data_IF_937261588120
#
_entry.id   IF_937261588120
#
_cell.length_a   1.000
_cell.length_b   1.000
_cell.length_c   1.000
_cell.angle_alpha   90.00
_cell.angle_beta   90.00
_cell.angle_gamma   90.00
#
_symmetry.space_group_name_H-M   'P 1'
#
loop_
_entity.id
_entity.type
_entity.pdbx_description
1 polymer ?
#
# COMPACT_ATOMS: atom_id res chain seq x y z
N UNK A 1 17.66 2.25 12.75
CA UNK A 1 16.36 2.17 12.03
C UNK A 1 16.55 3.68 10.94
N UNK A 2 17.02 3.44 9.76
CA UNK A 2 17.22 4.45 8.49
C UNK A 2 16.76 3.66 7.54
N UNK A 3 16.02 4.56 6.73
CA UNK A 3 15.30 4.39 5.18
C UNK A 3 15.35 5.15 4.54
N UNK A 4 15.58 5.22 2.94
CA UNK A 4 15.77 6.05 1.85
C UNK A 4 15.43 5.49 0.63
N UNK A 5 14.56 5.63 -0.03
CA UNK A 5 14.27 5.49 -1.21
C UNK A 5 13.82 6.75 -2.25
N UNK A 6 14.66 6.34 -3.39
CA UNK A 6 14.08 7.43 -4.74
C UNK A 6 13.61 6.66 -5.92
N UNK A 7 12.53 7.28 -5.95
CA UNK A 7 11.99 7.13 -7.47
C UNK A 7 11.92 8.38 -8.27
N UNK A 8 12.66 8.03 -9.44
CA UNK A 8 13.11 8.50 -10.42
C UNK A 8 11.77 8.14 -11.65
N UNK A 9 11.39 6.88 -11.80
CA UNK A 9 9.99 6.99 -13.41
C UNK A 9 8.85 7.43 -12.70
N UNK A 10 8.50 7.97 -13.47
CA UNK A 10 6.91 8.74 -13.31
C UNK A 10 5.79 7.69 -13.39
N UNK A 11 6.19 7.10 -14.70
CA UNK A 11 4.81 5.29 -13.83
C UNK A 11 5.44 4.62 -12.64
N UNK A 12 6.60 4.20 -12.13
CA UNK A 12 6.64 3.54 -11.06
C UNK A 12 5.75 4.34 -9.95
N UNK A 13 5.99 5.99 -10.23
CA UNK A 13 5.36 6.54 -9.21
C UNK A 13 4.06 6.53 -8.97
N UNK A 14 2.96 6.59 -10.00
CA UNK A 14 2.36 6.74 -10.20
C UNK A 14 1.29 5.32 -10.36
N UNK A 15 2.01 3.96 -10.49
CA UNK A 15 1.94 3.18 -9.91
C UNK A 15 1.67 2.73 -8.32
N UNK A 16 2.82 2.85 -7.60
CA UNK A 16 2.40 3.47 -6.19
C UNK A 16 1.82 4.22 -5.87
N UNK A 17 1.58 5.08 -6.41
CA UNK A 17 -0.05 6.58 -5.75
C UNK A 17 -0.93 5.55 -6.17
N UNK A 18 -1.33 4.80 -7.30
CA UNK A 18 -2.59 4.43 -7.36
C UNK A 18 -2.64 2.74 -6.18
N UNK A 19 -1.66 2.41 -5.67
CA UNK A 19 -1.60 1.06 -4.94
C UNK A 19 -2.28 1.93 -3.32
N UNK A 20 -1.49 2.76 -2.89
CA UNK A 20 -1.55 3.78 -1.97
C UNK A 20 -2.75 3.96 -1.82
N UNK A 21 -3.55 4.75 -3.11
CA UNK A 21 -4.61 5.61 -3.04
C UNK A 21 -6.36 4.27 -2.81
N UNK A 22 -5.85 2.94 -3.43
CA UNK A 22 -6.43 1.88 -3.33
C UNK A 22 -6.58 1.75 -1.44
N UNK A 23 -5.05 1.91 -1.06
CA UNK A 23 -5.33 1.09 0.33
C UNK A 23 -5.93 2.42 1.86
N UNK A 24 -5.95 3.44 0.80
CA UNK A 24 -6.31 4.34 1.67
C UNK A 24 -8.01 4.40 1.76
N UNK A 25 -8.98 3.89 0.56
CA UNK A 25 -10.05 3.36 0.28
C UNK A 25 -10.81 2.54 1.27
N UNK A 26 -9.35 1.61 1.91
CA UNK A 26 -9.94 0.32 2.74
C UNK A 26 -9.55 0.55 3.99
N UNK A 27 -8.67 0.95 4.61
CA UNK A 27 -8.39 1.62 5.48
C UNK A 27 -7.97 2.71 6.14
N UNK A 28 -8.31 3.46 7.55
CA UNK A 28 -7.64 4.76 7.48
C UNK A 28 -6.04 4.53 8.21
N UNK A 29 -5.54 3.39 8.62
CA UNK A 29 -4.16 3.12 9.03
C UNK A 29 -4.20 1.63 8.56
N UNK A 30 -2.67 1.09 8.22
CA UNK A 30 -1.87 0.57 7.99
C UNK A 30 -0.54 0.33 8.28
N UNK A 31 0.20 -1.02 8.18
CA UNK A 31 1.57 -1.66 8.37
C UNK A 31 2.38 -1.59 7.24
N UNK A 32 2.78 -0.42 7.52
CA UNK A 32 4.22 -0.60 6.40
C UNK A 32 5.64 -1.49 6.68
N UNK A 33 5.70 -2.48 6.30
CA UNK A 33 6.64 -3.25 6.53
C UNK A 33 7.89 -3.41 5.68
N UNK A 34 9.00 -2.47 5.77
CA UNK A 34 10.15 -2.73 4.97
C UNK A 34 11.28 -3.46 5.07
N UNK A 35 11.53 -4.13 3.88
CA UNK A 35 12.51 -5.55 4.08
C UNK A 35 13.34 -5.14 2.73
N UNK A 36 14.90 -5.52 2.81
CA UNK A 36 15.71 -5.64 1.60
C UNK A 36 15.61 -5.71 0.15
N UNK A 37 14.44 -6.64 0.04
CA UNK A 37 13.62 -6.68 -1.41
C UNK A 37 12.43 -6.25 -1.63
N UNK A 38 11.62 -6.53 -0.61
CA UNK A 38 9.94 -5.96 -0.41
C UNK A 38 9.86 -4.95 0.09
N UNK A 39 8.50 -4.50 -0.39
CA UNK A 39 7.35 -3.36 0.54
C UNK A 39 6.34 -4.05 0.85
N UNK A 40 5.52 -4.36 2.01
CA UNK A 40 4.68 -4.78 2.43
C UNK A 40 3.94 -3.79 3.19
N UNK A 41 2.58 -3.46 2.81
CA UNK A 41 1.30 -2.95 3.35
C UNK A 41 0.13 -4.06 3.89
N UNK A 42 0.16 -3.92 5.19
CA UNK A 42 -0.83 -5.23 5.58
C UNK A 42 -1.57 -4.55 6.46
N UNK A 43 -2.52 -4.55 6.51
CA UNK A 43 -3.64 -4.41 7.28
C UNK A 43 -4.43 -5.98 8.02
N UNK A 44 -3.86 -6.21 9.23
CA UNK A 44 -4.21 -7.02 10.16
C UNK A 44 -5.60 -6.42 11.00
N UNK A 45 -6.68 -7.23 9.93
CA UNK A 45 -8.16 -7.42 10.50
C UNK A 45 -8.29 -8.50 11.65
N UNK A 46 -8.48 -7.74 13.40
CA UNK A 46 -8.47 -8.41 14.27
C UNK A 46 -10.64 -9.09 14.20
N UNK A 47 -10.07 -10.34 14.07
CA UNK A 47 -11.21 -10.97 13.52
C UNK A 47 -12.96 -11.03 14.68
N UNK A 48 -12.72 -10.43 15.56
CA UNK A 48 -13.87 -10.34 16.48
C UNK A 48 -15.39 -10.20 15.49
N UNK A 49 -15.36 -8.87 14.65
CA UNK A 49 -16.45 -8.56 13.58
C UNK A 49 -16.08 -8.20 12.93
N UNK A 50 -15.69 -9.14 11.93
CA UNK A 50 -15.35 -9.24 10.37
C UNK A 50 -14.75 -7.98 9.43
N UNK A 51 -13.31 -8.23 10.30
CA UNK A 51 -12.66 -7.23 9.94
C UNK A 51 -11.91 -7.85 8.84
N UNK A 52 -11.53 -7.14 7.56
CA UNK A 52 -10.60 -7.37 6.04
C UNK A 52 -9.37 -7.30 6.49
N UNK A 53 -9.05 -8.60 6.08
CA UNK A 53 -7.33 -8.53 6.23
C UNK A 53 -6.67 -8.46 4.49
N UNK A 54 -5.73 -7.76 4.96
CA UNK A 54 -5.09 -7.36 3.32
C UNK A 54 -3.29 -7.46 3.52
N UNK A 55 -2.83 -8.07 2.60
CA UNK A 55 -1.37 -8.26 2.38
C UNK A 55 -1.21 -7.80 0.70
N UNK A 56 -0.55 -6.80 0.69
CA UNK A 56 0.31 -6.59 -0.60
C UNK A 56 1.28 -6.44 -0.23
N UNK A 57 2.38 -6.83 -1.35
CA UNK A 57 3.33 -7.21 -1.74
C UNK A 57 3.99 -6.14 -2.94
N UNK A 58 5.58 -5.40 -2.66
CA UNK A 58 5.35 -4.45 -3.90
C UNK A 58 7.14 -4.56 -3.97
N UNK A 59 7.60 -5.16 -4.85
CA UNK A 59 9.13 -5.54 -5.01
C UNK A 59 9.79 -3.66 -5.11
N UNK A 60 11.08 -3.66 -4.17
CA UNK A 60 11.39 -2.95 -4.21
C UNK A 60 12.54 -2.35 -5.81
N UNK A 61 12.72 -3.53 -6.31
CA UNK A 61 13.70 -3.66 -7.46
C UNK A 61 12.66 -2.68 -8.75
N UNK A 62 11.07 -2.92 -9.04
CA UNK A 62 10.47 -2.30 -9.69
C UNK A 62 10.20 -1.27 -9.33
N UNK A 63 10.33 -0.54 -7.49
CA UNK A 63 9.95 0.79 -7.56
C UNK A 63 11.19 1.70 -7.63
N UNK A 64 11.76 1.44 -6.62
CA UNK A 64 12.98 2.38 -6.66
C UNK A 64 14.37 2.25 -7.61
N UNK A 65 14.83 3.12 -7.73
CA UNK A 65 16.23 3.49 -8.74
C UNK A 65 17.28 3.22 -7.36
N UNK A 66 16.78 3.94 -6.57
CA UNK A 66 18.06 3.86 -5.17
C UNK A 66 17.44 3.28 -4.06
N UNK A 67 17.24 2.61 -3.27
CA UNK A 67 17.13 1.64 -2.03
C UNK A 67 18.34 1.54 -0.78
N UNK A 68 17.86 2.37 0.11
CA UNK A 68 19.07 2.14 1.12
C UNK A 68 17.86 1.75 2.37
N UNK A 69 18.33 0.74 3.38
CA UNK A 69 17.54 0.96 4.96
C UNK A 69 18.55 -0.03 5.44
N UNK A 70 18.40 0.45 6.63
CA UNK A 70 19.14 0.09 8.19
C UNK A 70 18.34 -0.47 9.21
N UNK A 71 18.11 -1.67 9.63
CA UNK A 71 17.07 -2.06 10.23
C UNK A 71 17.29 -2.02 11.65
N UNK A 72 17.12 -2.61 12.85
CA UNK A 72 17.41 -2.34 14.31
C UNK A 72 18.71 -3.12 14.47
N UNK A 73 18.37 -4.68 13.61
CA UNK A 73 19.67 -5.26 14.20
C UNK A 73 19.99 -5.98 12.75
N UNK A 74 21.46 -6.46 12.11
CA UNK A 74 22.06 -7.35 11.42
C UNK A 74 21.04 -8.63 11.00
N UNK A 75 20.45 -9.00 12.21
CA UNK A 75 19.80 -10.29 12.44
C UNK A 75 18.32 -9.67 11.93
N UNK A 76 17.80 -8.81 12.53
CA UNK A 76 16.31 -8.59 11.42
C UNK A 76 16.40 -6.69 11.15
N UNK A 77 16.90 -7.21 9.79
CA UNK A 77 17.19 -6.03 8.58
C UNK A 77 15.96 -5.66 8.56
N UNK A 78 14.38 -5.83 9.35
CA UNK A 78 13.26 -4.90 8.74
C UNK A 78 12.73 -3.86 9.11
N UNK A 79 12.02 -2.91 9.05
CA UNK A 79 11.46 -1.81 9.63
C UNK A 79 10.07 -1.70 10.29
N UNK A 80 9.13 -2.19 10.80
CA UNK A 80 7.33 -2.08 11.03
C UNK A 80 7.18 -0.82 11.26
N UNK A 81 6.45 0.05 10.30
CA UNK A 81 5.79 1.24 10.55
C UNK A 81 4.51 1.45 10.62
N UNK A 82 3.49 1.96 11.47
CA UNK A 82 2.33 2.35 11.66
C UNK A 82 2.18 3.54 10.67
N UNK A 83 1.01 3.79 9.46
CA UNK A 83 0.97 4.62 8.83
C UNK A 83 -0.20 5.19 8.38
N UNK A 84 -0.64 6.16 8.08
CA UNK A 84 -2.13 6.60 7.14
C UNK A 84 -1.87 6.51 6.38
N UNK A 85 -2.41 5.99 5.15
CA UNK A 85 -2.66 6.01 3.85
C UNK A 85 -2.83 7.17 2.85
N UNK A 86 -3.63 8.21 3.49
CA UNK A 86 -4.11 8.78 3.13
C UNK A 86 -2.93 10.35 2.96
N UNK A 87 -2.50 9.95 3.81
CA UNK A 87 -1.46 11.32 4.12
C UNK A 87 -0.34 10.67 3.15
N UNK A 88 0.32 9.60 3.05
CA UNK A 88 0.95 9.08 1.81
C UNK A 88 0.69 9.23 0.26
N UNK A 89 -0.96 9.18 0.23
CA UNK A 89 -1.54 9.53 -0.79
C UNK A 89 -0.92 10.91 -1.36
N UNK A 90 -1.81 11.83 -0.24
CA UNK A 90 -1.49 13.78 -0.47
C UNK A 90 -0.02 13.78 -0.35
N UNK A 91 1.11 13.36 -0.38
CA UNK A 91 2.46 13.59 0.03
C UNK A 91 2.83 13.17 -1.93
N UNK A 92 2.25 12.08 -2.00
CA UNK A 92 2.59 11.51 -3.78
C UNK A 92 1.97 12.04 -4.72
N UNK A 93 0.87 12.44 -4.79
CA UNK A 93 -0.35 13.38 -5.55
C UNK A 93 0.25 14.70 -5.70
N UNK A 94 1.31 15.23 -4.98
CA UNK A 94 1.77 16.78 -5.03
C UNK A 94 2.73 16.62 -6.38
N UNK A 95 3.34 15.65 -5.84
CA UNK A 95 4.76 15.19 -7.00
C UNK A 95 4.37 14.99 -8.06
N UNK A 96 3.22 14.38 -8.19
CA UNK A 96 2.90 13.66 -9.97
C UNK A 96 2.52 15.48 -10.19
N UNK A 97 1.62 16.43 -9.79
CA UNK A 97 1.68 17.79 -10.41
C UNK A 97 2.45 18.46 -10.97
N UNK A 98 3.38 18.43 -9.51
CA UNK A 98 5.16 19.20 -10.13
C UNK A 98 5.82 19.22 -10.76
N UNK A 99 5.93 17.91 -11.71
CA UNK A 99 6.49 17.88 -12.71
C UNK A 99 5.65 17.92 -14.33
N UNK A 100 4.26 18.58 -14.02
CA UNK A 100 3.75 19.05 -14.94
C UNK A 100 3.64 20.48 -15.82
N UNK A 101 4.71 20.92 -14.31
CA UNK A 101 4.39 22.54 -14.96
C UNK A 101 5.62 22.93 -16.32
N UNK A 102 5.28 23.17 -17.32
CA UNK A 102 6.18 23.57 -18.57
C UNK A 102 6.95 24.33 -18.16
N UNK A 103 8.51 24.12 -18.84
CA UNK A 103 9.77 24.88 -18.66
C UNK A 103 9.43 26.70 -19.20
N UNK A 104 9.13 27.50 -18.80
CA UNK A 104 9.40 28.70 -18.66
C UNK A 104 10.76 29.26 -18.43
N UNK A 105 11.57 29.56 -18.98
CA UNK A 105 13.41 29.94 -19.04
C UNK A 105 13.90 29.86 -18.25
N UNK A 106 13.66 29.69 -16.52
CA UNK A 106 14.35 29.35 -15.44
C UNK A 106 14.48 27.97 -15.00
N UNK A 107 15.31 27.59 -14.94
CA UNK A 107 16.22 26.59 -14.72
C UNK A 107 16.00 26.63 -12.52
N UNK A 108 15.06 26.96 -12.16
CA UNK A 108 14.61 26.93 -10.63
C UNK A 108 14.29 25.35 -10.45
N UNK A 109 15.01 24.23 -10.25
CA UNK A 109 14.09 23.12 -9.64
C UNK A 109 13.33 22.96 -8.10
N UNK A 110 12.31 23.17 -8.54
CA UNK A 110 11.30 23.25 -7.13
C UNK A 110 11.42 22.04 -6.40
N UNK A 111 11.74 21.78 -5.47
CA UNK A 111 11.80 20.43 -4.51
C UNK A 111 10.95 20.62 -3.42
N UNK A 112 9.98 19.76 -3.57
CA UNK A 112 8.83 19.61 -2.43
C UNK A 112 9.03 18.83 -1.77
N UNK A 113 8.84 19.40 -0.20
CA UNK A 113 9.27 17.77 0.64
C UNK A 113 7.73 17.96 1.62
N UNK A 114 7.86 16.43 1.86
CA UNK A 114 6.26 16.29 2.38
C UNK A 114 6.89 15.31 4.26
N UNK A 115 6.80 16.14 5.47
CA UNK A 115 6.62 15.23 6.07
C UNK A 115 5.81 14.40 6.74
N UNK A 116 5.38 13.02 6.68
CA UNK A 116 4.70 12.30 7.07
C UNK A 116 4.48 11.66 8.24
N UNK A 117 3.78 12.13 9.02
CA UNK A 117 3.76 10.73 10.56
C UNK A 117 3.94 9.69 10.52
N UNK A 118 5.15 9.30 10.89
CA UNK A 118 4.49 7.44 11.08
C UNK A 118 4.97 7.18 12.75
N UNK A 119 4.61 5.84 12.82
CA UNK A 119 4.63 5.20 14.20
C UNK A 119 5.33 4.42 14.33
N UNK A 120 6.84 3.49 15.15
CA UNK A 120 7.24 2.89 14.68
C UNK A 120 6.80 1.55 15.81
N UNK A 121 6.65 0.18 15.08
CA UNK A 121 6.15 -0.77 15.68
C UNK A 121 7.11 -1.10 16.69
N UNK A 122 6.81 -1.56 17.94
CA UNK A 122 8.04 -2.39 18.30
C UNK A 122 7.76 -3.68 18.05
N UNK A 123 8.76 -4.56 18.23
CA UNK A 123 9.50 -5.71 17.90
C UNK A 123 8.68 -6.88 18.25
N UNK A 124 7.76 -6.84 19.32
CA UNK A 124 7.39 -7.86 20.42
C UNK A 124 5.90 -8.13 19.10
N UNK A 125 5.56 -7.54 18.37
CA UNK A 125 4.19 -7.51 17.67
C UNK A 125 4.51 -7.64 16.32
N UNK A 126 6.00 -8.00 16.02
CA UNK A 126 6.20 -8.00 14.11
C UNK A 126 5.22 -9.44 13.70
N UNK A 127 5.28 -10.60 14.62
CA UNK A 127 4.86 -11.61 14.27
C UNK A 127 3.33 -11.65 13.73
N UNK A 128 3.01 -10.66 14.34
CA UNK A 128 1.56 -10.64 14.01
C UNK A 128 1.47 -9.84 12.25
N UNK A 129 2.40 -9.56 11.84
CA UNK A 129 2.23 -8.74 10.50
C UNK A 129 3.28 -9.77 9.46
N UNK A 130 3.01 -10.86 9.89
CA UNK A 130 3.71 -11.72 8.58
C UNK A 130 2.51 -12.09 7.97
N UNK A 131 3.16 -13.07 6.37
CA UNK A 131 1.89 -12.99 5.35
C UNK A 131 0.86 -14.61 6.25
N UNK A 132 -0.44 -14.07 5.71
CA UNK A 132 -1.01 -15.19 6.17
C UNK A 132 -0.88 -16.47 5.84
N UNK A 133 -1.08 -17.54 6.03
CA UNK A 133 -1.16 -19.16 5.46
C UNK A 133 -2.33 -19.41 4.57
N UNK A 134 -1.87 -19.38 3.80
CA UNK A 134 -3.10 -19.94 2.59
C UNK A 134 -3.88 -21.24 2.65
N UNK A 135 -4.97 -21.26 3.58
CA UNK A 135 -5.72 -22.44 3.52
C UNK A 135 -5.98 -23.04 1.91
N UNK A 136 -5.92 -24.29 2.41
CA UNK A 136 -6.99 -25.29 0.73
C UNK A 136 -8.14 -24.97 0.96
N UNK A 137 -8.33 -24.32 -0.74
CA UNK A 137 -9.42 -24.09 -0.91
C UNK A 137 -10.62 -25.48 -1.48
N UNK A 138 -11.85 -25.48 -1.09
CA UNK A 138 -12.51 -26.26 -1.95
C UNK A 138 -13.03 -25.88 -2.87
N UNK A 139 -12.60 -24.52 -3.75
CA UNK A 139 -13.12 -24.33 -4.86
C UNK A 139 -12.55 -23.04 -5.43
N UNK A 140 -11.67 -22.84 -6.30
CA UNK A 140 -11.37 -21.53 -7.27
C UNK A 140 -11.82 -21.38 -8.53
N UNK A 141 -12.43 -20.03 -8.78
CA UNK A 141 -13.06 -19.46 -9.59
C UNK A 141 -12.40 -18.27 -10.46
N UNK A 142 -12.19 -18.11 -11.29
CA UNK A 142 -12.07 -16.89 -12.07
C UNK A 142 -12.86 -15.79 -11.58
N UNK A 143 -12.24 -14.42 -11.60
CA UNK A 143 -13.45 -13.21 -11.33
C UNK A 143 -13.74 -12.89 -12.54
N UNK A 144 -14.68 -12.12 -13.07
CA UNK A 144 -15.04 -11.51 -14.11
C UNK A 144 -14.78 -10.17 -14.07
N UNK A 145 -14.21 -9.23 -15.35
CA UNK A 145 -14.05 -7.79 -15.25
C UNK A 145 -14.33 -7.00 -13.94
N UNK A 146 -13.29 -7.27 -12.86
CA UNK A 146 -13.71 -6.22 -11.70
C UNK A 146 -14.84 -5.23 -11.63
N UNK A 147 -14.60 -4.08 -12.90
CA UNK A 147 -15.76 -2.96 -13.02
C UNK A 147 -16.98 -3.28 -13.28
N UNK A 148 -17.19 -4.64 -13.91
CA UNK A 148 -18.48 -4.79 -14.17
C UNK A 148 -19.12 -5.46 -12.85
N UNK A 149 -18.14 -6.35 -11.82
CA UNK A 149 -18.60 -6.50 -10.51
C UNK A 149 -18.89 -5.43 -10.19
N UNK A 150 -17.83 -4.75 -9.77
CA UNK A 150 -18.09 -3.20 -8.82
C UNK A 150 -19.33 -3.11 -9.07
N UNK A 151 -19.87 -2.66 -10.95
CA UNK A 151 -21.11 -1.53 -11.05
C UNK A 151 -22.56 -2.83 -10.62
N UNK A 152 -22.41 -3.70 -10.50
CA UNK A 152 -23.28 -4.69 -10.00
C UNK A 152 -23.25 -4.49 -8.74
N UNK A 153 -22.32 -5.15 -7.54
CA UNK A 153 -22.51 -4.45 -6.23
C UNK A 153 -22.62 -3.26 -5.73
N UNK A 154 -22.33 -2.25 -6.51
CA UNK A 154 -22.44 -0.76 -6.21
C UNK A 154 -24.28 -0.70 -6.55
N UNK A 155 -25.28 -2.00 -7.26
CA UNK A 155 -26.47 -1.08 -7.34
C UNK A 155 -26.98 -2.47 -6.32
N UNK A 156 -26.50 -3.67 -6.28
CA UNK A 156 -27.30 -3.88 -5.16
C UNK A 156 -26.87 -3.83 -3.50
N UNK A 157 -25.90 -3.25 -3.55
CA UNK A 157 -25.68 -2.47 -1.82
C UNK A 157 -27.19 -1.47 -1.17
N UNK A 158 -27.45 -0.62 -2.63
CA UNK A 158 -28.49 -0.20 -1.86
C UNK A 158 -30.14 -1.05 -1.49
N UNK A 159 -30.30 -2.44 -1.85
CA UNK A 159 -31.34 -3.66 -1.67
C UNK A 159 -31.08 -4.24 -0.71
N UNK A 160 -29.78 -4.76 -0.37
CA UNK A 160 -29.31 -5.40 1.10
C UNK A 160 -28.16 -5.12 1.63
N UNK A 161 -27.87 -5.37 2.64
CA UNK A 161 -26.58 -5.69 3.31
C UNK A 161 -26.02 -7.11 2.93
N UNK A 162 -26.75 -7.93 2.10
CA UNK A 162 -26.00 -9.77 2.54
C UNK A 162 -25.98 -9.73 0.65
N UNK A 163 -25.30 -10.13 0.27
CA UNK A 163 -24.47 -10.84 -1.01
C UNK A 163 -24.05 -12.16 -0.67
N UNK A 164 -24.72 -13.20 -1.40
CA UNK A 164 -24.75 -14.35 -1.92
C UNK A 164 -23.77 -14.72 -3.36
N UNK A 165 -22.59 -15.48 -2.83
CA UNK A 165 -21.81 -15.50 -4.25
C UNK A 165 -22.01 -17.06 -4.67
N UNK A 166 -22.57 -17.90 -5.49
CA UNK A 166 -22.84 -19.02 -5.83
C UNK A 166 -22.42 -18.73 -7.43
N UNK A 167 -21.27 -20.01 -7.45
CA UNK A 167 -20.60 -20.63 -8.74
C UNK A 167 -22.21 -21.92 -9.24
N UNK A 168 -22.30 -21.59 -10.77
CA UNK A 168 -23.42 -22.70 -11.78
C UNK A 168 -22.19 -23.65 -12.17
#
# INVERSE_FOLDING_TARGET
MKFRGKIVDVACLNHVTRVISTISKLTKTCVLRLTADNLFFVLSGKVANGGVSMWCELSQANVFDEYQMEGVSSEDNEICLEVTPENLSRALKTVQNAKAVKPTLSSISRVVTHDVPVDVIPRRLWHEFKEPSMPDFDVSVYLPPLKTMKNVVDRMKNLSNFLVGSRS
#
